data_IF_046025313268
#
_entry.id   IF_046025313268
#
_cell.length_a   1.000
_cell.length_b   1.000
_cell.length_c   1.000
_cell.angle_alpha   90.00
_cell.angle_beta   90.00
_cell.angle_gamma   90.00
#
_symmetry.space_group_name_H-M   'P 1'
#
loop_
_entity.id
_entity.type
_entity.pdbx_description
1 polymer ?
#
# COMPACT_ATOMS: atom_id res chain seq x y z
N UNK A 1 -22.55 7.57 -13.03
CA UNK A 1 -21.67 6.20 -12.73
C UNK A 1 -21.72 5.38 -13.62
N UNK A 2 -22.45 4.86 -14.37
CA UNK A 2 -22.66 3.70 -15.70
C UNK A 2 -22.18 4.49 -16.94
N UNK A 3 -22.60 5.72 -16.57
CA UNK A 3 -21.64 5.88 -18.50
C UNK A 3 -20.65 6.34 -18.27
N UNK A 4 -19.83 6.37 -16.94
CA UNK A 4 -18.20 6.63 -16.99
C UNK A 4 -18.09 5.31 -16.76
N UNK A 5 -18.19 3.93 -16.38
CA UNK A 5 -17.36 2.83 -16.10
C UNK A 5 -18.12 1.81 -17.26
N UNK A 6 -19.11 1.79 -17.44
CA UNK A 6 -19.90 1.15 -18.81
C UNK A 6 -19.82 1.13 -20.08
N UNK A 7 -19.87 2.83 -20.09
CA UNK A 7 -19.32 3.36 -21.78
C UNK A 7 -18.26 4.52 -22.02
N UNK A 8 -17.57 4.71 -21.57
CA UNK A 8 -16.84 6.06 -21.71
C UNK A 8 -15.47 5.27 -22.26
N UNK A 9 -15.04 5.80 -22.94
CA UNK A 9 -13.38 4.88 -23.60
C UNK A 9 -12.30 5.06 -22.71
N UNK A 10 -11.95 3.19 -22.52
CA UNK A 10 -11.38 2.87 -21.68
C UNK A 10 -10.19 3.51 -21.06
N UNK A 11 -9.14 4.43 -22.43
CA UNK A 11 -8.11 5.07 -21.76
C UNK A 11 -8.61 6.36 -20.87
N UNK A 12 -9.77 7.24 -21.06
CA UNK A 12 -9.90 8.00 -20.69
C UNK A 12 -10.62 7.91 -19.02
N UNK A 13 -11.24 6.60 -18.94
CA UNK A 13 -11.59 6.13 -17.44
C UNK A 13 -10.58 5.95 -16.71
N UNK A 14 -9.54 4.98 -16.95
CA UNK A 14 -8.36 4.64 -16.58
C UNK A 14 -7.98 5.41 -15.97
N UNK A 15 -7.55 6.52 -16.50
CA UNK A 15 -6.12 7.85 -16.51
C UNK A 15 -7.33 8.46 -15.59
N UNK A 16 -8.03 8.29 -15.46
CA UNK A 16 -9.05 9.64 -14.51
C UNK A 16 -9.24 9.24 -13.18
N UNK A 17 -9.07 7.80 -13.30
CA UNK A 17 -9.02 6.80 -11.66
C UNK A 17 -7.40 6.40 -11.37
N UNK A 18 -6.54 6.22 -12.24
CA UNK A 18 -5.26 5.49 -11.51
C UNK A 18 -4.58 7.14 -11.52
N UNK A 19 -4.57 7.84 -12.34
CA UNK A 19 -3.20 9.26 -12.20
C UNK A 19 -3.70 9.99 -10.28
N UNK A 20 -4.91 10.21 -9.73
CA UNK A 20 -5.03 10.73 -8.92
C UNK A 20 -4.62 9.58 -7.75
N UNK A 21 -4.50 8.68 -7.34
CA UNK A 21 -3.85 7.53 -6.92
C UNK A 21 -2.40 7.68 -6.84
N UNK A 22 -2.17 7.45 -7.84
CA UNK A 22 -0.42 7.31 -8.14
C UNK A 22 0.19 9.16 -7.69
N UNK A 23 -0.85 10.48 -8.09
CA UNK A 23 -0.12 11.25 -7.35
C UNK A 23 -0.52 11.49 -6.08
N UNK A 24 -1.41 10.77 -5.31
CA UNK A 24 -1.07 10.78 -3.91
C UNK A 24 -0.46 9.91 -3.19
N UNK A 25 -0.21 8.78 -4.12
CA UNK A 25 1.27 8.27 -3.09
C UNK A 25 2.16 8.69 -3.38
N UNK A 26 2.50 9.22 -4.53
CA UNK A 26 4.25 10.32 -4.84
C UNK A 26 3.92 11.55 -3.72
N UNK A 27 3.23 12.02 -3.15
CA UNK A 27 2.49 12.96 -2.02
C UNK A 27 2.65 12.18 -0.75
N UNK A 28 2.66 11.22 -0.22
CA UNK A 28 2.65 10.54 0.39
C UNK A 28 4.07 9.72 0.93
N UNK A 29 4.91 9.29 -0.23
CA UNK A 29 6.03 9.18 -0.25
C UNK A 29 7.03 10.24 -0.19
N UNK A 30 6.83 11.61 -0.52
CA UNK A 30 7.56 13.14 -0.69
C UNK A 30 7.36 13.26 0.94
N UNK A 31 6.25 12.89 1.85
CA UNK A 31 5.64 13.75 3.44
C UNK A 31 7.26 12.75 4.02
N UNK A 32 6.93 11.02 3.74
CA UNK A 32 7.93 10.47 4.75
C UNK A 32 9.13 10.40 4.43
N UNK A 33 9.59 10.88 3.59
CA UNK A 33 10.81 11.37 3.15
C UNK A 33 11.20 12.81 3.76
N UNK A 34 10.23 13.75 3.64
CA UNK A 34 10.72 15.02 4.38
C UNK A 34 10.66 14.89 6.03
N UNK A 35 9.16 14.00 6.64
CA UNK A 35 9.30 13.44 7.88
C UNK A 35 10.63 13.02 8.38
N UNK A 36 11.28 11.59 7.87
CA UNK A 36 12.72 11.56 8.14
C UNK A 36 14.01 12.82 8.02
N UNK A 37 13.51 13.33 7.28
CA UNK A 37 14.91 14.10 6.54
C UNK A 37 14.66 15.12 7.96
N UNK A 38 13.52 15.68 8.40
CA UNK A 38 13.43 16.71 9.45
C UNK A 38 13.74 16.15 10.93
N UNK A 39 13.36 14.90 11.23
CA UNK A 39 14.01 14.52 12.22
C UNK A 39 15.22 14.15 12.35
N UNK A 40 16.06 13.92 11.27
CA UNK A 40 17.51 13.29 11.21
C UNK A 40 17.93 14.83 11.20
N UNK A 41 17.73 15.92 10.77
CA UNK A 41 18.11 17.35 10.82
C UNK A 41 18.05 17.71 12.95
N UNK A 42 17.54 17.31 13.39
CA UNK A 42 17.00 17.46 14.91
C UNK A 42 19.04 16.99 15.42
N UNK A 43 19.82 15.90 14.99
CA UNK A 43 20.99 15.65 15.69
C UNK A 43 20.42 14.72 16.97
N UNK A 44 19.69 14.67 16.73
CA UNK A 44 19.12 13.36 18.50
C UNK A 44 19.07 11.99 17.20
N UNK A 45 19.88 11.48 18.12
CA UNK A 45 20.07 9.62 17.56
C UNK A 45 18.90 8.85 18.19
N UNK A 46 18.54 9.33 19.80
CA UNK A 46 17.91 9.11 20.52
C UNK A 46 16.35 9.01 19.72
N UNK A 47 15.69 9.91 19.63
CA UNK A 47 14.73 10.50 19.07
C UNK A 47 14.42 9.78 17.69
N UNK A 48 15.13 9.66 16.71
CA UNK A 48 15.22 9.40 15.37
C UNK A 48 14.76 7.69 15.82
N UNK A 49 15.76 7.06 16.62
CA UNK A 49 15.52 5.81 16.90
C UNK A 49 14.19 5.55 17.30
N UNK A 50 13.47 6.22 18.58
CA UNK A 50 12.52 6.43 19.23
C UNK A 50 11.36 5.96 17.99
N UNK A 51 11.49 7.26 17.10
CA UNK A 51 10.35 7.05 15.92
C UNK A 51 10.48 5.61 15.03
N UNK A 52 11.67 5.40 14.85
CA UNK A 52 11.44 4.10 14.20
C UNK A 52 11.10 3.44 14.82
N UNK A 53 11.63 2.79 15.88
CA UNK A 53 11.01 1.88 16.66
C UNK A 53 9.23 1.64 16.27
N UNK A 54 8.50 2.35 16.56
CA UNK A 54 7.07 2.86 16.61
C UNK A 54 6.56 2.82 15.21
N UNK A 55 7.62 2.57 13.87
CA UNK A 55 6.82 2.64 12.55
C UNK A 55 6.29 1.35 12.49
N UNK A 56 6.47 0.20 12.59
CA UNK A 56 5.60 -0.80 12.88
C UNK A 56 4.47 -0.76 13.24
N UNK A 57 3.96 0.12 14.32
CA UNK A 57 2.32 0.15 14.45
C UNK A 57 1.84 1.27 13.88
N UNK A 58 2.47 2.08 12.59
CA UNK A 58 1.98 2.72 11.58
C UNK A 58 1.50 1.48 10.42
N UNK A 59 2.16 0.67 10.07
CA UNK A 59 2.25 -0.78 9.24
C UNK A 59 1.20 -1.66 9.80
N UNK A 60 1.09 -1.82 10.97
CA UNK A 60 0.11 -2.54 11.36
C UNK A 60 -1.46 -1.67 11.24
N UNK A 61 -1.79 -0.97 11.57
CA UNK A 61 -2.78 0.42 11.94
C UNK A 61 -3.37 0.64 9.95
N UNK A 62 -2.56 0.94 9.01
CA UNK A 62 -2.74 0.68 7.37
C UNK A 62 -3.33 -1.14 7.24
N UNK A 63 -2.63 -1.95 8.13
CA UNK A 63 -3.12 -3.21 7.56
C UNK A 63 -4.79 -3.61 8.05
N UNK A 64 -5.00 -2.76 9.16
CA UNK A 64 -6.09 -3.51 9.85
C UNK A 64 -7.60 -2.12 8.98
N UNK A 65 -6.69 -1.31 8.37
CA UNK A 65 -7.84 -0.43 7.84
C UNK A 65 -7.85 -0.94 6.81
N UNK A 66 -6.80 -1.53 5.66
CA UNK A 66 -7.17 -2.63 4.33
C UNK A 66 -8.37 -3.16 4.37
N UNK A 67 -8.42 -4.00 5.81
CA UNK A 67 -9.61 -5.03 5.46
C UNK A 67 -11.00 -4.40 5.40
N UNK A 68 -11.21 -3.17 5.87
CA UNK A 68 -12.23 -2.88 5.84
C UNK A 68 -12.54 -1.90 4.55
N UNK A 69 -11.02 -1.09 4.32
CA UNK A 69 -10.63 0.00 3.06
C UNK A 69 -10.94 -1.06 1.08
N UNK A 70 -9.97 -1.83 1.35
CA UNK A 70 -9.98 -2.98 0.29
C UNK A 70 -10.77 -3.81 0.07
N UNK A 71 -11.01 -4.57 1.32
CA UNK A 71 -12.63 -5.16 1.32
C UNK A 71 -14.13 -5.10 0.93
N UNK A 72 -14.20 -3.42 1.44
CA UNK A 72 -15.40 -2.74 1.32
C UNK A 72 -15.62 -2.45 -0.66
N UNK A 73 -14.32 -1.70 -1.20
CA UNK A 73 -14.16 -1.12 -2.40
C UNK A 73 -14.32 -2.41 -2.98
N UNK A 74 -13.59 -3.61 -3.13
CA UNK A 74 -14.04 -4.22 -3.97
C UNK A 74 -15.14 -5.28 -3.81
N UNK A 75 -16.16 -5.34 -2.76
CA UNK A 75 -17.28 -5.76 -2.88
C UNK A 75 -18.12 -4.65 -3.42
N UNK A 76 -18.21 -3.12 -2.86
CA UNK A 76 -19.07 -2.29 -3.47
C UNK A 76 -18.98 -1.92 -4.95
N UNK A 77 -17.65 -2.41 -5.76
CA UNK A 77 -17.01 -2.00 -7.15
C UNK A 77 -18.38 -3.12 -7.99
N UNK A 78 -18.07 -4.57 -7.05
CA UNK A 78 -18.94 -5.35 -7.88
C UNK A 78 -20.62 -5.22 -7.92
N UNK A 79 -21.38 -4.74 -6.69
CA UNK A 79 -22.44 -4.27 -6.23
C UNK A 79 -23.03 -3.00 -7.57
N UNK A 80 -22.24 -2.13 -7.60
CA UNK A 80 -22.19 -1.35 -8.77
C UNK A 80 -22.40 -1.89 -9.87
N UNK A 81 -21.30 -2.59 -10.27
CA UNK A 81 -22.23 -3.36 -11.76
C UNK A 81 -23.13 -4.02 -11.71
N UNK A 82 -24.06 -4.89 -10.71
CA UNK A 82 -24.71 -5.89 -10.03
C UNK A 82 -25.64 -4.50 -10.06
N UNK A 83 -25.78 -3.41 -10.20
CA UNK A 83 -26.62 -2.28 -9.96
C UNK A 83 -27.29 -2.50 -8.05
N UNK A 84 -27.17 -2.96 -7.63
CA UNK A 84 -27.35 -3.00 -5.97
C UNK A 84 -27.10 -2.37 -5.25
N UNK A 85 -27.18 -1.09 -5.46
CA UNK A 85 -26.96 0.38 -4.41
C UNK A 85 -27.12 0.35 -3.41
N UNK A 86 -28.86 -0.44 -3.13
CA UNK A 86 -29.11 -0.34 -1.45
C UNK A 86 -27.80 -1.55 -0.24
N UNK A 87 -27.33 -2.63 -1.00
CA UNK A 87 -26.33 -3.16 -0.40
C UNK A 87 -24.99 -2.67 -0.23
N UNK A 88 -24.60 -1.59 -1.19
CA UNK A 88 -23.71 -1.05 -1.18
C UNK A 88 -23.59 0.32 0.19
N UNK A 89 -24.65 1.07 -0.17
CA UNK A 89 -24.49 2.11 1.25
C UNK A 89 -24.91 1.05 2.26
N UNK A 90 -25.27 -0.10 2.40
CA UNK A 90 -24.95 -0.71 3.58
C UNK A 90 -23.69 -1.16 3.96
N UNK A 91 -22.98 -1.16 3.08
CA UNK A 91 -21.08 -1.88 2.51
C UNK A 91 -20.55 -0.74 3.68
N UNK A 92 -20.87 0.23 2.94
CA UNK A 92 -19.83 1.59 3.40
C UNK A 92 -20.50 2.11 4.26
N UNK A 93 -21.12 2.41 4.75
CA UNK A 93 -21.67 2.81 6.40
C UNK A 93 -21.29 1.55 7.44
N UNK A 94 -21.22 0.10 6.76
CA UNK A 94 -20.83 -1.05 7.88
C UNK A 94 -18.77 -0.62 8.18
N UNK A 95 -18.01 -0.48 6.97
CA UNK A 95 -16.65 -0.67 6.71
C UNK A 95 -16.46 0.95 7.55
N UNK A 96 -17.23 1.71 7.30
CA UNK A 96 -16.61 3.22 7.64
C UNK A 96 -16.85 2.76 9.72
N UNK A 97 -17.61 2.85 9.92
CA UNK A 97 -18.35 2.29 11.41
C UNK A 97 -17.62 1.37 12.02
N UNK A 98 -17.18 0.50 11.42
CA UNK A 98 -16.63 -0.91 11.86
C UNK A 98 -15.63 -0.45 11.98
N UNK A 99 -14.70 0.24 11.55
CA UNK A 99 -13.08 0.58 10.66
C UNK A 99 -12.67 1.35 11.82
N UNK A 100 -13.85 2.64 12.33
CA UNK A 100 -13.48 3.68 13.11
C UNK A 100 -14.00 2.98 14.97
N UNK A 101 -14.80 2.17 15.08
CA UNK A 101 -15.03 1.47 16.17
C UNK A 101 -13.87 0.13 16.38
N UNK A 102 -13.75 -0.21 15.54
CA UNK A 102 -11.83 -1.07 14.88
C UNK A 102 -11.02 -0.65 15.91
N UNK A 103 -10.66 0.94 15.53
CA UNK A 103 -9.78 1.58 15.81
C UNK A 103 -9.94 2.47 17.40
N UNK A 104 -11.17 2.73 17.84
CA UNK A 104 -11.22 2.68 19.07
C UNK A 104 -10.84 1.70 20.19
N UNK A 105 -10.98 0.32 19.47
CA UNK A 105 -10.72 -0.90 20.32
C UNK A 105 -9.53 -0.65 20.75
N UNK A 106 -8.99 -0.10 19.25
CA UNK A 106 -7.02 -0.34 19.48
C UNK A 106 -6.57 0.12 19.84
N UNK A 107 -6.84 1.43 20.47
CA UNK A 107 -6.54 2.73 20.73
C UNK A 107 -6.51 1.84 22.18
N UNK A 108 -7.48 1.56 22.34
CA UNK A 108 -7.69 1.20 24.25
C UNK A 108 -6.42 -0.09 24.08
N UNK A 109 -6.61 -0.95 23.09
CA UNK A 109 -5.33 -2.37 23.76
C UNK A 109 -4.15 -1.62 23.65
N UNK A 110 -3.77 -0.70 22.91
CA UNK A 110 -2.40 -0.24 22.26
C UNK A 110 -2.20 0.63 23.37
N UNK A 111 -3.04 1.21 24.35
CA UNK A 111 -1.96 2.13 25.34
C UNK A 111 -1.91 1.16 26.69
N UNK A 112 -3.09 -0.21 27.27
CA UNK A 112 -2.98 -1.32 28.17
C UNK A 112 -1.83 -1.74 27.82
N UNK A 113 -1.37 -2.09 26.27
CA UNK A 113 -0.16 -2.67 26.41
C UNK A 113 0.95 -2.20 26.13
N UNK A 114 1.22 -1.03 25.83
CA UNK A 114 2.35 -0.19 25.72
C UNK A 114 3.72 -0.94 26.36
N UNK A 115 3.59 -1.15 27.50
CA UNK A 115 5.35 -1.41 28.09
C UNK A 115 5.56 -2.80 27.28
N UNK A 116 4.42 -3.68 27.06
CA UNK A 116 4.93 -5.18 26.32
C UNK A 116 5.00 -4.95 24.99
N UNK A 117 4.64 -4.25 24.59
CA UNK A 117 4.76 -3.63 22.77
C UNK A 117 5.81 -2.85 22.63
N UNK A 118 6.18 -2.25 23.46
CA UNK A 118 7.55 -1.11 23.07
C UNK A 118 8.40 -2.24 23.32
N UNK A 119 8.86 -3.05 24.61
CA UNK A 119 9.93 -3.63 24.43
C UNK A 119 10.16 -4.91 22.93
N UNK A 120 8.70 -5.54 22.86
CA UNK A 120 8.58 -6.69 21.70
C UNK A 120 9.39 -5.47 20.07
N UNK A 121 8.73 -4.44 20.09
CA UNK A 121 9.57 -3.35 19.15
C UNK A 121 10.99 -3.26 19.33
N UNK A 122 11.83 -3.56 20.48
CA UNK A 122 12.45 -3.62 20.69
C UNK A 122 13.25 -2.06 21.11
N UNK A 123 12.60 -1.37 22.09
CA UNK A 123 12.76 -0.13 22.96
C UNK A 123 13.49 -0.47 23.73
N UNK A 124 14.78 0.01 24.11
CA UNK A 124 15.95 -0.02 25.12
C UNK A 124 15.48 1.53 25.82
N UNK A 125 16.04 0.91 27.11
CA UNK A 125 16.59 2.19 27.97
C UNK A 125 16.46 3.27 27.38
N UNK A 126 17.66 3.77 26.57
CA UNK A 126 17.98 5.13 26.06
C UNK A 126 17.22 5.74 24.82
N UNK A 127 15.55 5.06 24.70
CA UNK A 127 15.54 5.14 23.35
C UNK A 127 14.04 4.76 23.48
N UNK A 128 13.39 4.62 25.17
CA UNK A 128 11.97 4.02 25.52
C UNK A 128 11.41 5.20 25.81
N UNK A 129 11.33 6.04 26.16
CA UNK A 129 10.98 8.02 26.02
C UNK A 129 10.05 8.17 24.89
N UNK A 130 11.35 8.28 24.15
CA UNK A 130 11.27 8.94 22.54
C UNK A 130 10.18 7.59 22.04
N UNK A 131 10.25 6.99 22.40
CA UNK A 131 9.29 5.56 21.44
C UNK A 131 7.77 5.88 22.25
N UNK A 132 8.07 5.78 23.23
CA UNK A 132 6.86 5.65 24.40
C UNK A 132 5.90 7.00 23.68
N UNK A 133 6.51 8.11 23.60
CA UNK A 133 5.71 9.52 23.35
C UNK A 133 5.44 9.45 22.17
N UNK A 134 5.95 9.22 20.83
CA UNK A 134 5.57 9.08 19.73
C UNK A 134 4.42 7.78 19.34
N UNK A 135 4.76 6.62 20.06
CA UNK A 135 3.57 5.31 19.91
C UNK A 135 2.23 5.67 20.83
N UNK A 136 2.10 6.53 21.80
CA UNK A 136 1.01 6.84 22.56
C UNK A 136 0.33 8.05 21.78
N UNK A 137 1.04 8.75 20.88
CA UNK A 137 0.55 9.86 20.64
C UNK A 137 -0.49 8.86 19.10
N UNK A 138 0.47 8.37 18.32
CA UNK A 138 -0.21 7.33 17.44
C UNK A 138 -1.15 6.49 17.86
N UNK A 139 -0.95 5.82 18.98
CA UNK A 139 -2.25 4.90 19.36
C UNK A 139 -3.48 5.82 20.02
N UNK A 140 -3.38 7.17 20.12
CA UNK A 140 -4.82 7.83 20.78
C UNK A 140 -4.84 8.21 19.02
N UNK A 141 -4.21 8.15 17.98
CA UNK A 141 -4.44 9.05 16.51
C UNK A 141 -5.10 7.28 15.67
N UNK A 142 -5.39 6.39 16.69
CA UNK A 142 -5.69 4.67 15.89
C UNK A 142 -7.09 4.82 15.08
N UNK A 143 -7.92 5.89 15.73
CA UNK A 143 -9.00 5.52 15.54
C UNK A 143 -8.85 6.59 13.58
N UNK A 144 -8.84 7.69 14.12
CA UNK A 144 -8.66 8.57 12.24
C UNK A 144 -7.86 7.77 11.72
N UNK A 145 -6.49 7.31 12.03
CA UNK A 145 -5.67 6.46 11.18
C UNK A 145 -6.27 5.62 10.21
N UNK A 146 -6.85 4.60 10.98
CA UNK A 146 -7.70 3.40 10.57
C UNK A 146 -8.51 4.11 9.47
N UNK A 147 -9.55 5.12 10.04
CA UNK A 147 -10.66 5.88 8.76
C UNK A 147 -10.70 6.17 7.89
N UNK A 148 -9.08 7.03 7.96
CA UNK A 148 -8.99 7.61 6.94
C UNK A 148 -8.79 6.98 5.56
N UNK A 149 -7.95 5.49 5.24
CA UNK A 149 -7.71 4.99 4.26
C UNK A 149 -9.28 3.75 3.72
N UNK A 150 -9.98 3.89 4.86
CA UNK A 150 -11.16 3.52 4.25
C UNK A 150 -12.72 4.65 3.11
N UNK A 151 -12.68 5.44 3.57
CA UNK A 151 -13.80 6.61 2.82
C UNK A 151 -13.13 6.89 1.66
N UNK A 152 -11.64 7.06 1.72
CA UNK A 152 -10.80 7.15 0.48
C UNK A 152 -10.92 6.18 -0.42
N UNK A 153 -11.06 4.62 -0.37
CA UNK A 153 -10.89 3.43 -1.11
C UNK A 153 -12.33 3.69 -1.82
N UNK A 154 -13.39 3.83 -0.69
CA UNK A 154 -14.71 3.55 -0.73
C UNK A 154 -15.36 4.61 -1.99
N UNK A 155 -14.85 5.89 -2.13
CA UNK A 155 -15.19 6.85 -2.61
C UNK A 155 -14.69 6.68 -3.95
N UNK A 156 -13.56 6.15 -4.43
CA UNK A 156 -13.00 5.80 -5.41
C UNK A 156 -13.73 4.64 -6.74
N UNK A 157 -14.42 3.91 -5.84
CA UNK A 157 -15.73 3.41 -6.77
C UNK A 157 -17.09 4.13 -7.20
N UNK A 158 -17.10 4.93 -7.01
CA UNK A 158 -18.15 6.26 -7.22
C UNK A 158 -17.29 6.87 -8.76
N UNK A 159 -16.21 6.76 -8.54
CA UNK A 159 -15.37 7.63 -9.92
C UNK A 159 -14.96 8.76 -9.40
N UNK A 160 -15.13 9.01 -7.77
CA UNK A 160 -14.14 10.39 -6.65
C UNK A 160 -12.49 9.97 -6.67
N UNK A 161 -12.01 10.15 -7.64
CA UNK A 161 -10.65 9.54 -7.50
C UNK A 161 -9.73 10.84 -7.08
N UNK A 162 -10.02 11.78 -7.56
CA UNK A 162 -9.41 13.13 -7.57
C UNK A 162 -9.79 13.75 -6.04
N UNK A 163 -11.36 13.39 -6.32
CA UNK A 163 -12.32 13.83 -4.45
C UNK A 163 -10.85 13.30 -3.09
N UNK A 164 -10.99 11.93 -3.28
CA UNK A 164 -9.57 11.22 -2.62
C UNK A 164 -8.41 11.73 -3.05
N UNK A 165 -7.75 12.10 -3.70
CA UNK A 165 -6.44 12.48 -3.40
C UNK A 165 -6.49 13.63 -3.21
N UNK A 166 -7.33 15.08 -3.02
CA UNK A 166 -7.54 16.13 -2.78
C UNK A 166 -7.33 15.75 -1.39
N UNK A 167 -8.02 15.13 -0.95
CA UNK A 167 -8.29 14.99 0.92
C UNK A 167 -6.88 14.38 1.26
N UNK A 168 -6.58 13.42 0.73
CA UNK A 168 -4.91 13.00 1.34
C UNK A 168 -3.81 13.70 1.09
N UNK A 169 -4.08 14.62 0.34
CA UNK A 169 -2.61 15.68 -0.68
C UNK A 169 -2.52 16.48 0.37
N UNK A 170 -3.99 17.28 0.75
CA UNK A 170 -4.47 18.07 1.77
C UNK A 170 -3.61 17.82 3.00
N UNK A 171 -4.02 16.52 3.42
CA UNK A 171 -3.60 16.05 5.29
C UNK A 171 -2.00 16.14 5.15
N UNK A 172 -1.50 15.38 4.02
CA UNK A 172 -0.44 15.01 4.21
C UNK A 172 0.52 16.56 3.94
N UNK A 173 -0.12 17.50 3.38
CA UNK A 173 0.55 18.65 2.78
C UNK A 173 0.79 19.57 4.39
N UNK A 174 -0.43 19.20 4.92
CA UNK A 174 -0.48 20.05 6.47
C UNK A 174 0.59 19.51 7.48
N UNK A 175 0.88 18.14 7.25
CA UNK A 175 2.23 17.36 7.71
C UNK A 175 2.94 17.80 8.02
N UNK A 176 3.20 17.89 6.47
CA UNK A 176 4.95 18.29 6.18
C UNK A 176 5.34 20.04 6.66
N UNK A 177 3.48 20.68 7.09
CA UNK A 177 3.87 21.90 7.16
C UNK A 177 4.31 22.04 8.74
N UNK A 178 3.16 21.15 9.76
CA UNK A 178 3.48 20.93 11.41
C UNK A 178 4.89 20.41 11.78
N UNK A 179 4.95 19.06 11.01
CA UNK A 179 6.16 18.66 11.11
C UNK A 179 7.39 19.45 11.78
N UNK A 180 7.92 20.31 11.21
CA UNK A 180 9.03 21.73 11.43
C UNK A 180 8.83 22.36 12.26
N UNK A 181 7.71 23.01 12.85
CA UNK A 181 6.96 23.54 13.48
C UNK A 181 6.65 22.90 14.70
N UNK A 182 6.27 21.80 15.17
CA UNK A 182 6.34 21.20 16.21
C UNK A 182 7.99 20.80 16.42
N UNK A 183 8.89 20.31 15.68
CA UNK A 183 9.78 19.89 16.04
C UNK A 183 10.69 20.94 16.08
N UNK A 184 10.86 22.06 15.83
CA UNK A 184 11.43 22.93 15.80
C UNK A 184 11.44 24.79 16.69
N UNK A 185 10.00 24.73 16.59
CA UNK A 185 9.46 25.94 16.91
C UNK A 185 9.02 25.60 18.49
N UNK A 186 8.26 24.41 18.34
CA UNK A 186 7.99 24.08 19.65
C UNK A 186 8.48 23.04 20.53
N UNK A 187 9.51 22.52 19.97
CA UNK A 187 10.69 21.53 20.40
C UNK A 187 9.82 20.30 21.07
N UNK A 188 8.76 19.70 20.66
CA UNK A 188 7.89 18.56 20.96
C UNK A 188 8.53 17.23 20.77
N UNK A 189 9.61 17.06 20.17
CA UNK A 189 10.66 16.15 20.19
C UNK A 189 9.43 14.89 19.72
N UNK A 190 9.46 13.89 19.93
CA UNK A 190 8.39 12.69 19.34
C UNK A 190 7.03 13.12 19.62
N UNK A 191 6.71 13.42 20.27
CA UNK A 191 5.15 14.11 20.57
C UNK A 191 4.74 14.45 19.73
N UNK A 192 5.97 15.80 18.47
CA UNK A 192 5.20 16.46 17.77
C UNK A 192 5.29 16.27 16.34
N UNK A 193 5.81 15.59 16.21
CA UNK A 193 6.01 14.40 14.40
C UNK A 193 4.71 13.53 15.24
N UNK A 194 4.23 12.80 16.21
CA UNK A 194 2.77 12.12 16.13
C UNK A 194 1.55 12.83 16.25
N UNK A 195 1.96 14.11 16.94
CA UNK A 195 0.50 15.02 16.97
C UNK A 195 0.76 15.68 15.14
N UNK A 196 1.46 15.89 14.63
CA UNK A 196 1.58 16.67 12.42
C UNK A 196 0.75 15.54 12.06
N UNK A 197 1.67 14.13 12.30
CA UNK A 197 0.89 13.22 11.58
C UNK A 197 -0.39 12.74 11.74
N UNK A 198 -1.18 12.90 13.47
CA UNK A 198 -2.34 12.52 13.76
C UNK A 198 -3.29 13.56 13.38
N UNK A 199 -2.48 14.78 13.04
CA UNK A 199 -3.41 16.19 12.19
C UNK A 199 -4.01 15.89 10.76
N UNK A 200 -2.65 15.87 10.15
CA UNK A 200 -2.87 15.21 8.57
C UNK A 200 -3.94 14.18 8.93
N UNK A 201 -4.18 13.38 8.90
CA UNK A 201 -5.03 12.27 9.02
C UNK A 201 -6.47 12.75 9.41
N UNK A 202 -6.80 13.64 10.53
CA UNK A 202 -7.93 13.98 11.20
C UNK A 202 -8.71 14.95 9.96
N UNK A 203 -7.49 16.02 9.09
CA UNK A 203 -7.51 16.81 8.29
C UNK A 203 -8.60 16.39 7.08
N UNK A 204 -7.15 14.66 6.91
CA UNK A 204 -8.01 14.20 5.55
C UNK A 204 -9.48 13.32 5.97
N UNK A 205 -9.67 13.26 7.25
CA UNK A 205 -11.19 12.90 7.33
C UNK A 205 -12.25 13.46 7.67
N UNK A 206 -12.07 14.68 7.48
CA UNK A 206 -12.91 15.90 7.45
C UNK A 206 -13.32 15.59 6.17
N UNK A 207 -12.23 16.54 5.07
CA UNK A 207 -12.75 15.87 3.84
C UNK A 207 -13.07 15.25 3.21
N UNK A 208 -13.02 13.94 3.94
CA UNK A 208 -13.42 12.74 2.75
C UNK A 208 -14.93 12.57 3.87
N UNK A 209 -15.05 13.07 4.75
CA UNK A 209 -16.77 12.98 5.68
C UNK A 209 -17.38 13.83 4.94
N UNK A 210 -17.04 14.90 4.62
CA UNK A 210 -17.46 16.31 4.10
C UNK A 210 -18.08 15.55 2.21
N UNK A 211 -16.78 14.86 1.80
CA UNK A 211 -17.31 13.96 0.20
C UNK A 211 -18.30 12.96 0.08
N UNK A 212 -18.38 12.23 0.90
CA UNK A 212 -19.72 11.40 1.70
C UNK A 212 -20.51 11.60 1.99
N UNK A 213 -20.53 12.85 2.89
CA UNK A 213 -21.46 13.52 2.87
C UNK A 213 -22.57 14.30 2.01
N UNK A 214 -21.34 14.97 1.06
CA UNK A 214 -22.90 15.65 0.22
C UNK A 214 -21.99 15.55 -1.52
N UNK A 215 -20.93 14.90 -1.74
CA UNK A 215 -21.11 14.20 -3.13
C UNK A 215 -21.22 12.82 -3.40
N UNK A 216 -21.29 11.78 -2.53
CA UNK A 216 -21.17 10.68 -3.17
C UNK A 216 -23.07 10.48 -2.88
N UNK A 217 -23.66 9.28 -3.90
CA UNK A 217 -24.80 9.46 -4.05
C UNK A 217 -24.92 8.41 -3.12
N UNK A 218 -24.26 6.76 -3.21
CA UNK A 218 -24.37 5.27 -2.87
C UNK A 218 -23.51 4.97 -1.36
N UNK A 219 -22.23 5.80 -1.60
CA UNK A 219 -21.46 5.48 -0.73
C UNK A 219 -22.04 6.66 0.72
N UNK A 220 -22.18 6.05 1.88
CA UNK A 220 -23.44 6.86 3.00
C UNK A 220 -22.29 6.12 4.21
N UNK A 221 -22.48 7.00 5.22
CA UNK A 221 -21.93 7.26 6.45
C UNK A 221 -22.86 6.99 7.75
N UNK A 222 -24.30 6.50 7.70
CA UNK A 222 -25.30 6.18 8.52
C UNK A 222 -25.58 4.66 9.84
N UNK A 223 -25.27 5.15 10.62
CA UNK A 223 -25.88 3.69 11.41
C UNK A 223 -27.15 2.87 11.31
N UNK A 224 -28.01 3.68 10.43
CA UNK A 224 -29.22 2.63 10.03
C UNK A 224 -28.66 1.68 8.99
N UNK A 225 -27.50 2.35 8.58
CA UNK A 225 -27.04 1.31 7.27
C UNK A 225 -25.93 0.03 7.43
N UNK A 226 -25.10 0.46 9.08
CA UNK A 226 -24.06 -0.45 9.27
C UNK A 226 -24.20 -2.28 9.44
N UNK A 227 -26.02 -2.23 9.53
CA UNK A 227 -26.48 -4.15 9.27
C UNK A 227 -26.55 -4.27 7.88
N UNK A 228 -25.17 -5.76 8.37
CA UNK A 228 -25.32 -6.08 7.04
C UNK A 228 -25.25 -8.17 7.74
N UNK A 229 -25.55 -9.00 6.36
CA UNK A 229 -25.52 -10.12 6.47
C UNK A 229 -24.30 -10.40 7.22
N UNK A 230 -24.03 -11.85 8.15
CA UNK A 230 -22.55 -12.08 8.08
C UNK A 230 -21.87 -12.74 6.83
N UNK A 231 -22.51 -13.13 5.83
CA UNK A 231 -22.13 -13.53 4.55
C UNK A 231 -21.17 -12.38 3.77
N UNK A 232 -21.76 -11.10 3.78
CA UNK A 232 -21.69 -10.00 3.66
C UNK A 232 -20.16 -9.50 4.20
N UNK A 233 -20.00 -9.85 5.59
CA UNK A 233 -18.67 -9.42 6.36
C UNK A 233 -17.45 -10.51 6.11
N UNK A 234 -17.91 -11.76 5.95
CA UNK A 234 -17.14 -12.84 5.44
C UNK A 234 -16.41 -12.50 4.36
N UNK A 235 -17.28 -11.74 3.53
CA UNK A 235 -16.61 -11.29 1.76
C UNK A 235 -15.71 -10.39 1.94
N UNK A 236 -16.71 -9.27 2.71
CA UNK A 236 -15.33 -8.12 2.84
C UNK A 236 -14.18 -8.63 3.51
N UNK A 237 -14.03 -9.66 4.34
CA UNK A 237 -12.79 -10.31 4.97
C UNK A 237 -12.02 -10.73 4.84
N UNK A 238 -12.67 -11.75 3.74
CA UNK A 238 -11.76 -12.73 2.98
C UNK A 238 -11.24 -11.89 1.73
N UNK A 239 -11.48 -10.59 1.42
CA UNK A 239 -10.37 -9.83 0.49
C UNK A 239 -9.39 -9.09 1.38
N UNK A 240 -10.11 -7.90 2.81
CA UNK A 240 -9.48 -7.46 3.08
C UNK A 240 -8.25 -8.61 3.48
N UNK A 241 -8.53 -9.55 4.37
CA UNK A 241 -6.79 -10.14 5.15
C UNK A 241 -5.88 -10.10 4.23
N UNK A 242 -6.28 -10.96 3.15
CA UNK A 242 -4.99 -11.01 2.29
C UNK A 242 -4.16 -9.40 1.57
N UNK A 243 -5.50 -8.25 1.66
CA UNK A 243 -4.85 -7.42 1.44
C UNK A 243 -3.61 -6.63 2.08
N UNK A 244 -4.13 -6.83 3.65
CA UNK A 244 -3.53 -6.47 4.85
C UNK A 244 -2.14 -7.46 5.03
N UNK A 245 -2.05 -8.50 4.62
CA UNK A 245 -0.94 -9.97 4.96
C UNK A 245 0.00 -9.36 3.84
N UNK A 246 -0.19 -8.87 2.45
CA UNK A 246 0.83 -8.47 1.83
C UNK A 246 1.82 -6.99 2.25
N UNK A 247 1.62 -6.50 3.31
CA UNK A 247 2.44 -5.29 4.07
C UNK A 247 2.92 -5.88 5.06
N UNK A 248 2.77 -7.16 5.79
CA UNK A 248 3.25 -8.00 6.82
C UNK A 248 4.07 -8.73 5.48
N UNK A 249 4.01 -9.08 5.18
CA UNK A 249 4.82 -10.16 3.76
C UNK A 249 6.11 -9.30 3.29
N UNK A 250 5.66 -8.37 3.26
CA UNK A 250 6.72 -7.33 2.90
C UNK A 250 7.88 -6.72 4.12
N UNK A 251 7.45 -6.48 4.93
CA UNK A 251 8.25 -6.41 6.30
C UNK A 251 9.44 -7.65 6.53
N UNK A 252 8.53 -8.90 6.14
CA UNK A 252 9.13 -10.08 6.37
C UNK A 252 10.45 -10.14 5.44
N UNK A 253 9.88 -9.93 4.06
CA UNK A 253 10.98 -10.15 3.00
C UNK A 253 12.29 -9.22 3.28
N UNK A 254 12.18 -8.06 3.86
CA UNK A 254 13.03 -6.80 3.73
C UNK A 254 13.52 -7.11 5.73
N UNK A 255 13.22 -8.00 6.18
CA UNK A 255 14.33 -8.43 7.53
C UNK A 255 15.17 -9.45 6.94
N UNK A 256 14.32 -10.73 6.15
CA UNK A 256 15.22 -11.84 5.96
C UNK A 256 16.34 -11.29 4.80
N UNK A 257 15.75 -10.48 3.49
CA UNK A 257 17.16 -9.83 2.61
C UNK A 257 18.20 -8.91 3.73
N UNK A 258 18.25 -8.30 4.52
CA UNK A 258 18.60 -7.36 5.86
C UNK A 258 19.71 -8.33 6.28
N UNK A 259 18.85 -9.39 7.12
CA UNK A 259 19.66 -10.09 7.65
C UNK A 259 20.78 -11.24 6.99
N UNK A 260 20.13 -11.72 5.56
CA UNK A 260 21.16 -12.45 4.68
C UNK A 260 22.25 -11.13 4.55
N UNK A 261 22.09 -10.06 4.12
CA UNK A 261 23.14 -9.06 3.35
C UNK A 261 24.50 -8.97 4.28
N UNK A 262 23.59 -8.82 5.63
CA UNK A 262 24.43 -8.67 6.60
C UNK A 262 26.08 -9.32 7.14
N UNK A 263 25.55 -10.98 6.74
CA UNK A 263 26.77 -11.46 6.65
C UNK A 263 27.62 -11.28 4.81
N UNK A 264 27.66 -10.13 4.45
CA UNK A 264 28.44 -9.86 3.75
C UNK A 264 28.85 -8.66 3.95
N UNK A 265 28.92 -7.57 5.22
CA UNK A 265 29.02 -6.27 5.57
C UNK A 265 28.06 -5.75 5.78
N UNK A 266 28.37 -4.40 6.53
CA UNK A 266 27.32 -3.47 6.24
C UNK A 266 27.00 -2.66 5.22
N UNK A 267 28.19 -2.18 4.13
CA UNK A 267 28.49 -1.59 3.11
C UNK A 267 27.01 -2.55 2.16
N UNK A 268 27.26 -3.64 2.62
CA UNK A 268 26.07 -4.34 1.39
C UNK A 268 24.72 -4.00 2.13
N UNK A 269 24.37 -4.12 3.32
CA UNK A 269 23.18 -3.71 3.71
C UNK A 269 22.63 -2.14 3.39
N UNK A 270 23.81 -1.29 3.58
CA UNK A 270 23.59 0.06 3.49
C UNK A 270 23.69 0.55 1.85
N UNK A 271 23.98 -0.66 0.89
CA UNK A 271 23.70 -0.57 -0.19
C UNK A 271 22.20 -0.46 -0.87
N UNK A 272 22.19 -1.84 -0.13
CA UNK A 272 20.89 -2.40 -0.42
C UNK A 272 18.97 -1.35 0.05
N UNK A 273 19.77 -0.61 1.78
CA UNK A 273 18.73 0.47 2.02
C UNK A 273 18.59 1.31 0.88
N UNK A 274 19.11 2.14 -0.09
CA UNK A 274 20.05 2.81 -1.30
C UNK A 274 18.64 2.17 -2.17
N UNK A 275 19.20 1.20 -2.55
CA UNK A 275 18.67 -0.06 -3.59
C UNK A 275 17.13 0.56 -3.43
N UNK A 276 16.58 0.01 -2.32
CA UNK A 276 15.29 -0.12 -2.03
C UNK A 276 14.20 1.13 -2.26
N UNK A 277 15.03 2.65 -1.38
CA UNK A 277 14.80 3.76 -1.62
C UNK A 277 14.21 4.28 -3.10
N UNK A 278 15.11 3.54 -4.04
CA UNK A 278 14.85 3.92 -5.45
C UNK A 278 14.09 3.07 -6.16
N UNK A 279 14.09 2.12 -5.63
CA UNK A 279 12.68 0.82 -6.44
C UNK A 279 11.59 1.35 -5.97
N UNK A 280 11.59 1.76 -4.29
CA UNK A 280 10.01 2.37 -3.88
C UNK A 280 9.02 3.07 -4.95
N UNK A 281 10.56 3.93 -5.44
CA UNK A 281 9.62 5.14 -6.57
C UNK A 281 8.84 4.79 -7.48
N UNK A 282 9.67 3.52 -8.18
CA UNK A 282 8.84 3.27 -9.41
C UNK A 282 8.01 2.25 -8.77
N UNK A 283 8.04 1.45 -7.86
CA UNK A 283 6.74 0.69 -7.50
C UNK A 283 5.52 1.50 -7.13
N UNK A 284 5.74 2.21 -6.77
CA UNK A 284 4.45 3.21 -5.81
C UNK A 284 3.87 4.02 -6.87
N UNK A 285 4.27 3.72 -8.51
CA UNK A 285 3.03 4.30 -9.10
C UNK A 285 2.89 3.32 -9.86
N UNK A 286 3.47 2.03 -9.97
CA UNK A 286 2.61 0.99 -10.46
C UNK A 286 1.66 0.45 -9.26
N UNK A 287 1.70 0.27 -8.30
CA UNK A 287 0.94 0.12 -6.58
C UNK A 287 -0.54 1.60 -7.25
N UNK A 288 0.16 2.57 -8.00
CA UNK A 288 -0.90 3.52 -7.71
C UNK A 288 -2.02 3.27 -8.98
N UNK A 289 -1.50 2.86 -10.26
CA UNK A 289 -2.21 2.35 -11.41
C UNK A 289 -3.24 1.28 -11.33
N UNK A 290 -2.63 -0.11 -10.13
CA UNK A 290 -3.03 -1.21 -10.20
C UNK A 290 -4.60 -0.96 -9.51
N UNK A 291 -3.83 0.00 -8.15
CA UNK A 291 -5.45 0.52 -7.38
C UNK A 291 -5.98 1.59 -7.71
N UNK A 292 -5.92 2.65 -8.95
CA UNK A 292 -6.83 3.54 -9.39
C UNK A 292 -7.40 2.35 -10.39
N UNK A 293 -7.30 1.21 -11.07
CA UNK A 293 -7.90 0.32 -11.92
C UNK A 293 -9.00 -0.72 -11.20
N UNK A 294 -9.01 -1.26 -9.96
CA UNK A 294 -9.63 -1.78 -9.07
C UNK A 294 -11.08 -1.44 -9.26
N UNK A 295 -11.92 -0.12 -9.11
CA UNK A 295 -13.33 -0.45 -9.06
C UNK A 295 -13.64 0.00 -10.50
N UNK A 296 -12.63 -0.14 -11.69
CA UNK A 296 -13.20 -0.35 -13.18
C UNK A 296 -13.68 -1.80 -13.28
N UNK A 297 -12.26 -2.75 -12.34
CA UNK A 297 -12.39 -4.27 -12.76
C UNK A 297 -13.53 -4.49 -11.92
N UNK A 298 -13.98 -4.50 -11.08
CA UNK A 298 -14.92 -4.75 -10.38
C UNK A 298 -16.28 -4.48 -10.48
N UNK A 299 -16.14 -3.33 -11.03
CA UNK A 299 -17.68 -3.09 -12.06
C UNK A 299 -18.15 -3.53 -12.80
N UNK A 300 -16.96 -3.55 -14.07
CA UNK A 300 -17.32 -4.34 -15.33
C UNK A 300 -17.23 -5.73 -14.86
N UNK A 301 -16.63 -6.58 -13.94
CA UNK A 301 -17.10 -8.24 -13.50
C UNK A 301 -18.35 -8.30 -12.58
N UNK A 302 -19.09 -7.28 -11.97
CA UNK A 302 -19.96 -7.41 -11.45
C UNK A 302 -21.26 -7.36 -12.73
N UNK A 303 -21.38 -6.21 -13.53
CA UNK A 303 -21.85 -5.82 -14.69
C UNK A 303 -21.87 -7.24 -15.97
N UNK A 304 -20.97 -8.48 -15.75
CA UNK A 304 -20.90 -9.45 -16.52
C UNK A 304 -20.35 -8.61 -17.98
N UNK A 305 -19.34 -7.49 -17.98
CA UNK A 305 -19.20 -7.06 -19.13
C UNK A 305 -18.02 -7.42 -19.81
N UNK A 306 -18.08 -8.87 -20.15
CA UNK A 306 -16.74 -9.66 -20.75
C UNK A 306 -16.04 -9.29 -21.38
N UNK A 307 -16.53 -8.68 -22.56
CA UNK A 307 -15.79 -8.31 -23.43
C UNK A 307 -14.74 -6.90 -23.31
N UNK A 308 -15.67 -6.17 -22.17
CA UNK A 308 -15.25 -4.60 -21.68
C UNK A 308 -13.75 -4.98 -20.62
N UNK A 309 -14.10 -5.64 -19.85
CA UNK A 309 -13.57 -6.23 -18.69
C UNK A 309 -11.76 -6.83 -19.04
N UNK A 310 -12.07 -7.41 -20.31
CA UNK A 310 -11.02 -8.10 -20.98
C UNK A 310 -9.66 -6.89 -22.09
N UNK A 311 -10.74 -6.00 -22.28
CA UNK A 311 -9.95 -4.72 -22.97
C UNK A 311 -9.28 -3.85 -21.73
N UNK A 312 -9.70 -3.97 -20.68
CA UNK A 312 -9.48 -3.14 -19.69
C UNK A 312 -7.97 -3.77 -19.04
N UNK A 313 -7.94 -5.24 -18.72
CA UNK A 313 -7.24 -5.60 -18.30
C UNK A 313 -6.41 -5.81 -18.96
N UNK A 314 -6.20 -6.17 -20.55
CA UNK A 314 -5.08 -5.72 -21.65
C UNK A 314 -4.63 -4.00 -21.46
N UNK A 315 -5.22 -3.24 -21.35
CA UNK A 315 -4.94 -1.86 -21.08
C UNK A 315 -4.01 -1.62 -20.21
N UNK A 316 -4.72 -2.42 -18.85
CA UNK A 316 -4.14 -1.81 -17.49
C UNK A 316 -2.47 -2.58 -18.09
N UNK A 317 -2.11 -4.09 -18.15
CA UNK A 317 -1.21 -4.49 -18.34
C UNK A 317 -0.46 -3.61 -19.15
N UNK A 318 -0.62 -3.57 -20.45
CA UNK A 318 0.22 -2.78 -21.24
C UNK A 318 0.87 -1.42 -20.53
N UNK A 319 -0.33 -0.61 -20.08
CA UNK A 319 0.49 0.87 -18.97
C UNK A 319 1.40 0.19 -18.11
N UNK A 320 0.98 -0.61 -17.23
CA UNK A 320 1.83 -1.18 -16.50
C UNK A 320 3.64 -1.65 -17.07
N UNK A 321 3.33 -2.19 -17.66
CA UNK A 321 4.75 -2.82 -18.55
C UNK A 321 5.73 -1.89 -18.96
N UNK A 322 4.43 -1.18 -20.23
CA UNK A 322 5.64 0.53 -20.73
C UNK A 322 5.76 1.10 -19.52
N UNK A 323 5.34 1.49 -18.59
CA UNK A 323 5.75 2.17 -17.41
C UNK A 323 7.39 1.83 -16.79
N UNK A 324 6.78 0.59 -16.51
CA UNK A 324 8.08 0.03 -16.30
C UNK A 324 9.61 -0.67 -16.79
N UNK A 325 8.74 -0.52 -18.21
CA UNK A 325 10.14 -0.98 -19.19
C UNK A 325 11.21 0.86 -19.27
N UNK A 326 10.14 1.84 -19.12
CA UNK A 326 10.46 2.85 -19.43
C UNK A 326 11.17 3.61 -17.99
N UNK A 327 11.20 3.34 -16.92
CA UNK A 327 11.59 3.72 -15.68
C UNK A 327 12.53 2.78 -15.36
N UNK A 328 12.74 1.94 -15.52
CA UNK A 328 13.00 0.90 -15.13
C UNK A 328 14.46 0.79 -16.12
N UNK A 329 14.40 0.77 -17.44
CA UNK A 329 14.91 0.90 -18.30
C UNK A 329 16.04 2.34 -18.05
N UNK A 330 15.80 3.65 -17.81
CA UNK A 330 16.29 4.60 -17.51
C UNK A 330 17.02 4.53 -16.20
N UNK A 331 16.52 3.52 -15.25
CA UNK A 331 17.29 3.70 -13.93
C UNK A 331 18.36 2.26 -14.27
N UNK A 332 18.42 1.54 -14.98
CA UNK A 332 19.47 0.29 -15.47
C UNK A 332 20.66 1.29 -16.14
N UNK A 333 20.18 2.51 -17.08
CA UNK A 333 20.98 3.23 -17.82
C UNK A 333 21.82 4.16 -16.84
N UNK A 334 20.79 4.70 -16.10
CA UNK A 334 22.02 5.47 -14.52
C UNK A 334 21.94 4.80 -13.61
N UNK A 335 21.92 3.45 -13.52
CA UNK A 335 22.15 3.14 -12.44
C UNK A 335 23.39 3.60 -11.23
N UNK A 336 24.36 3.47 -11.68
CA UNK A 336 25.41 4.05 -11.25
C UNK A 336 25.61 5.60 -10.67
N UNK A 337 24.99 6.65 -11.78
CA UNK A 337 24.98 7.69 -11.04
C UNK A 337 23.90 8.34 -10.25
N UNK A 338 22.86 7.68 -10.48
CA UNK A 338 21.42 7.89 -9.27
C UNK A 338 22.03 7.04 -8.10
N UNK A 339 22.54 6.10 -7.81
CA UNK A 339 23.18 5.28 -6.68
C UNK A 339 24.04 6.52 -5.76
N UNK A 340 25.18 7.10 -6.79
CA UNK A 340 25.58 7.97 -6.20
C UNK A 340 25.72 9.37 -5.76
N UNK A 341 24.31 9.33 -5.96
CA UNK A 341 23.48 10.64 -5.40
C UNK A 341 23.15 10.01 -4.12
N UNK A 342 22.81 9.32 -3.63
CA UNK A 342 22.73 8.76 -2.78
C UNK A 342 24.00 8.77 -1.01
N UNK A 343 25.30 8.22 -1.71
CA UNK A 343 26.72 7.72 -0.98
C UNK A 343 27.66 7.89 -1.73
N UNK A 344 28.58 8.68 -1.92
CA UNK A 344 29.30 8.75 -2.56
C UNK A 344 30.82 8.01 -2.23
N UNK A 345 30.77 6.50 -1.70
CA UNK A 345 31.37 5.60 -1.51
C UNK A 345 31.60 4.64 -2.50
N UNK A 346 32.83 4.56 -3.10
CA UNK A 346 32.70 3.36 -4.49
C UNK A 346 32.43 2.00 -4.13
N UNK A 347 32.64 1.08 -3.35
CA UNK A 347 31.77 0.09 -2.99
C UNK A 347 30.87 0.22 -3.07
N UNK A 348 30.06 1.19 -2.11
CA UNK A 348 28.47 1.32 -2.21
C UNK A 348 27.66 1.36 -3.13
N UNK A 349 28.49 2.36 -4.20
CA UNK A 349 28.38 2.87 -5.35
C UNK A 349 27.87 1.76 -6.19
N UNK A 350 28.71 0.50 -6.85
CA UNK A 350 29.47 -0.25 -7.23
C UNK A 350 28.34 -1.62 -6.87
N UNK A 351 28.22 -1.46 -5.51
CA UNK A 351 27.21 -2.68 -4.90
C UNK A 351 25.50 -2.42 -5.44
N UNK A 352 25.72 -0.84 -5.07
CA UNK A 352 23.76 -0.52 -5.05
C UNK A 352 23.63 -0.51 -6.39
N UNK A 353 24.92 0.14 -7.53
CA UNK A 353 24.47 -0.58 -9.03
C UNK A 353 23.48 -1.41 -8.96
N UNK A 354 24.70 -2.67 -8.61
CA UNK A 354 24.32 -3.45 -9.55
C UNK A 354 23.03 -4.57 -8.73
N UNK A 355 22.80 -4.15 -7.73
CA UNK A 355 21.77 -4.57 -6.71
C UNK A 355 20.47 -4.10 -7.13
N UNK A 356 20.45 -2.72 -7.63
CA UNK A 356 19.61 -1.27 -8.05
C UNK A 356 19.13 -2.69 -9.48
N UNK A 357 20.38 -2.84 -10.62
CA UNK A 357 19.75 -3.48 -11.62
C UNK A 357 19.47 -4.67 -11.67
N UNK A 358 19.70 -5.80 -11.08
CA UNK A 358 18.88 -6.98 -10.55
C UNK A 358 17.49 -6.69 -9.89
N UNK A 359 17.40 -6.10 -9.19
CA UNK A 359 15.95 -5.26 -8.57
C UNK A 359 14.57 -4.93 -9.34
N UNK A 360 15.35 -4.43 -10.37
CA UNK A 360 14.85 -3.10 -11.27
C UNK A 360 14.58 -4.18 -12.67
N UNK A 361 15.35 -4.93 -12.98
CA UNK A 361 15.14 -5.59 -14.42
C UNK A 361 13.48 -6.77 -14.46
N UNK A 362 12.57 -7.04 -13.26
CA UNK A 362 11.96 -7.96 -12.84
C UNK A 362 10.47 -6.67 -13.15
N UNK A 363 10.61 -5.70 -12.72
CA UNK A 363 9.50 -4.53 -12.69
C UNK A 363 8.57 -4.42 -13.79
N UNK A 364 8.88 -5.02 -14.90
CA UNK A 364 7.55 -5.26 -15.83
C UNK A 364 6.87 -6.61 -15.76
N UNK A 365 7.30 -7.59 -14.90
CA UNK A 365 6.72 -8.96 -14.26
C UNK A 365 5.79 -8.42 -12.83
N UNK A 366 6.72 -7.67 -12.18
CA UNK A 366 6.39 -7.22 -10.97
C UNK A 366 4.23 -6.32 -11.17
N UNK A 367 4.51 -5.30 -12.73
CA UNK A 367 3.41 -4.79 -12.95
C UNK A 367 2.07 -6.09 -13.35
N UNK A 368 2.64 -6.80 -13.92
CA UNK A 368 1.98 -7.85 -14.31
C UNK A 368 1.08 -8.71 -13.28
N UNK A 369 2.50 -8.85 -12.39
CA UNK A 369 1.39 -9.66 -10.99
C UNK A 369 0.72 -8.78 -9.96
N UNK A 370 0.97 -7.34 -10.15
CA UNK A 370 -0.02 -6.48 -9.41
C UNK A 370 -1.35 -6.26 -10.02
N UNK A 371 -1.57 -6.64 -11.05
CA UNK A 371 -2.58 -6.47 -12.27
C UNK A 371 -3.10 -7.84 -11.66
N UNK A 372 -2.56 -8.71 -11.63
CA UNK A 372 -3.34 -10.30 -11.60
C UNK A 372 -4.12 -10.25 -9.54
N UNK A 373 -2.91 -9.56 -9.08
CA UNK A 373 -3.20 -9.22 -7.88
C UNK A 373 -4.77 -8.83 -7.19
N UNK A 374 -4.83 -7.48 -8.27
CA UNK A 374 -5.86 -6.71 -7.98
C UNK A 374 -6.84 -6.73 -8.90
N UNK A 375 -7.15 -7.45 -9.75
CA UNK A 375 -8.36 -8.59 -10.44
C UNK A 375 -8.67 -9.64 -9.24
N UNK A 376 -7.84 -10.27 -8.63
CA UNK A 376 -8.49 -11.30 -8.17
C UNK A 376 -8.83 -10.50 -6.78
N UNK A 377 -8.69 -9.34 -6.06
CA UNK A 377 -9.26 -8.54 -4.95
C UNK A 377 -10.29 -8.32 -5.79
N UNK A 378 -10.94 -7.59 -6.97
CA UNK A 378 -11.74 -6.43 -7.22
C UNK A 378 -12.85 -7.86 -7.84
N UNK A 379 -12.39 -9.04 -8.66
CA UNK A 379 -13.32 -10.36 -8.61
C UNK A 379 -14.18 -10.97 -6.96
N UNK A 380 -13.25 -10.67 -6.31
CA UNK A 380 -13.92 -11.35 -4.98
C UNK A 380 -13.05 -12.68 -4.63
N UNK A 381 -12.36 -13.23 -5.81
CA UNK A 381 -11.29 -14.42 -5.55
C UNK A 381 -10.31 -14.46 -4.23
N UNK A 382 -10.88 -14.57 -3.06
CA UNK A 382 -10.10 -14.74 -1.99
C UNK A 382 -9.08 -15.21 -1.85
N UNK A 383 -8.84 -16.93 -2.42
CA UNK A 383 -8.08 -17.42 -2.28
C UNK A 383 -7.25 -17.01 -3.34
N UNK A 384 -7.05 -16.78 -4.31
CA UNK A 384 -6.18 -16.17 -5.49
C UNK A 384 -5.51 -14.97 -4.63
N UNK A 385 -6.27 -14.39 -4.20
CA UNK A 385 -5.68 -12.56 -3.37
C UNK A 385 -4.75 -13.38 -2.36
N UNK A 386 -4.74 -14.53 -1.15
CA UNK A 386 -4.43 -14.70 -0.36
C UNK A 386 -3.00 -15.49 -1.30
N UNK A 387 -2.71 -16.63 -2.35
CA UNK A 387 -2.01 -17.07 -2.35
C UNK A 387 -1.10 -15.77 -3.29
N UNK A 388 -1.11 -14.48 -3.74
CA UNK A 388 -0.33 -13.58 -4.43
C UNK A 388 -0.40 -12.81 -3.42
N UNK A 389 -0.57 -12.63 -2.53
CA UNK A 389 -0.20 -11.79 -1.18
C UNK A 389 1.03 -12.83 -0.60
N UNK A 390 1.38 -13.86 -0.02
CA UNK A 390 1.98 -14.76 0.14
C UNK A 390 2.93 -15.24 -0.47
N UNK A 391 3.22 -15.15 -1.97
CA UNK A 391 4.38 -15.63 -2.36
C UNK A 391 5.38 -14.63 -3.02
N UNK A 392 4.78 -13.60 -3.18
CA UNK A 392 5.80 -12.70 -3.83
C UNK A 392 6.86 -12.30 -2.99
N UNK A 393 6.79 -12.15 -1.68
CA UNK A 393 7.82 -11.35 -0.15
C UNK A 393 7.62 -12.31 0.64
N UNK A 394 6.68 -13.21 0.68
CA UNK A 394 6.80 -14.38 1.58
C UNK A 394 7.22 -16.22 1.27
N UNK A 395 6.62 -16.33 1.18
CA UNK A 395 6.91 -17.94 0.90
C UNK A 395 7.84 -18.61 0.03
N UNK A 396 7.43 -17.97 -1.15
CA UNK A 396 8.29 -18.04 -2.77
C UNK A 396 9.36 -17.55 -2.14
N UNK A 397 9.58 -16.07 -2.01
CA UNK A 397 10.85 -15.52 -1.91
C UNK A 397 11.46 -15.72 -0.79
N UNK A 398 11.01 -16.63 0.39
CA UNK A 398 11.94 -17.09 1.17
C UNK A 398 12.73 -18.38 0.91
N UNK A 399 11.99 -19.17 0.42
CA UNK A 399 12.36 -20.24 -0.70
C UNK A 399 13.60 -20.35 -1.83
N UNK A 400 13.33 -18.95 -2.05
CA UNK A 400 13.96 -18.09 -3.30
C UNK A 400 15.30 -17.85 -2.47
N UNK A 401 14.94 -17.10 -1.77
CA UNK A 401 16.26 -16.38 -1.06
C UNK A 401 17.30 -17.62 -0.19
N UNK A 402 16.63 -18.86 0.16
CA UNK A 402 17.41 -19.77 1.02
C UNK A 402 18.03 -20.75 -0.27
N UNK A 403 17.66 -21.19 -1.36
CA UNK A 403 18.15 -22.26 -2.01
C UNK A 403 19.52 -20.91 -2.99
N UNK A 404 19.13 -20.04 -3.24
CA UNK A 404 19.42 -19.11 -4.29
C UNK A 404 21.16 -18.44 -3.15
N UNK A 405 21.01 -18.30 -2.14
CA UNK A 405 22.14 -17.74 -0.97
C UNK A 405 23.22 -19.10 -1.12
N UNK A 406 22.24 -20.51 -1.02
CA UNK A 406 23.12 -21.69 -0.81
C UNK A 406 23.82 -21.80 -2.20
N UNK A 407 23.36 -21.84 -3.33
CA UNK A 407 23.78 -21.81 -4.64
C UNK A 407 24.76 -20.91 -5.28
N UNK A 408 24.68 -19.65 -4.85
CA UNK A 408 25.14 -18.67 -5.45
C UNK A 408 25.98 -17.54 -4.04
N UNK A 409 25.35 -17.44 -3.41
CA UNK A 409 25.88 -17.26 -2.18
C UNK A 409 25.46 -15.26 -2.28
N UNK A 410 26.49 -14.32 -2.21
CA UNK A 410 25.93 -13.17 -2.22
C UNK A 410 25.25 -12.87 -4.09
N UNK A 411 25.84 -13.47 -5.11
CA UNK A 411 24.67 -12.86 -5.75
C UNK A 411 23.73 -13.85 -5.96
N UNK A 412 23.66 -14.73 -5.55
CA UNK A 412 22.15 -15.53 -5.04
C UNK A 412 21.17 -14.98 -4.34
N UNK A 413 21.88 -13.92 -2.86
CA UNK A 413 21.13 -13.20 -2.36
C UNK A 413 19.76 -11.75 -3.16
N UNK A 414 21.15 -10.90 -3.68
CA UNK A 414 20.42 -10.28 -4.84
C UNK A 414 19.91 -10.44 -5.76
N UNK A 415 19.87 -11.43 -6.31
CA UNK A 415 18.62 -12.39 -7.28
C UNK A 415 17.54 -12.95 -7.05
N UNK A 416 17.46 -13.17 -5.73
CA UNK A 416 16.52 -14.28 -5.27
C UNK A 416 14.98 -13.02 -5.55
N UNK A 417 14.76 -12.07 -4.98
CA UNK A 417 13.61 -11.61 -5.29
C UNK A 417 13.17 -11.62 -6.83
N UNK A 418 13.84 -11.54 -8.29
CA UNK A 418 13.43 -11.60 -9.35
C UNK A 418 13.25 -12.85 -9.50
N UNK A 419 14.10 -14.00 -9.08
CA UNK A 419 13.53 -15.29 -9.16
C UNK A 419 12.49 -15.61 -8.33
N UNK A 420 12.01 -15.31 -7.12
CA UNK A 420 10.17 -14.70 -6.64
C UNK A 420 9.20 -14.57 -7.56
N UNK A 421 9.48 -12.95 -8.35
CA UNK A 421 8.48 -12.32 -8.96
C UNK A 421 8.22 -13.14 -10.19
N UNK A 422 9.20 -13.70 -10.71
CA UNK A 422 9.14 -14.69 -12.32
C UNK A 422 7.73 -15.87 -11.52
N UNK A 423 8.52 -16.74 -10.85
CA UNK A 423 7.91 -17.64 -10.47
C UNK A 423 6.36 -17.07 -9.95
N UNK A 424 6.02 -16.09 -9.22
CA UNK A 424 5.25 -15.70 -8.65
C UNK A 424 4.13 -15.36 -9.80
N UNK A 425 4.73 -14.78 -11.18
CA UNK A 425 4.31 -14.12 -12.18
C UNK A 425 3.38 -15.48 -12.83
N UNK A 426 4.27 -16.49 -12.86
CA UNK A 426 3.63 -17.62 -13.38
C UNK A 426 2.70 -18.42 -12.63
N UNK A 427 2.95 -18.11 -11.44
CA UNK A 427 1.45 -19.04 -11.19
C UNK A 427 0.15 -17.91 -10.73
N UNK A 428 0.46 -16.64 -11.04
CA UNK A 428 -0.89 -16.03 -11.25
C UNK A 428 -1.06 -15.83 -12.60
N UNK A 429 -0.22 -16.22 -13.68
CA UNK A 429 -0.64 -16.25 -14.78
C UNK A 429 -1.84 -17.62 -14.87
N UNK A 430 -1.56 -18.75 -14.11
CA UNK A 430 -2.38 -20.22 -14.04
C UNK A 430 -3.81 -19.83 -13.31
N UNK A 431 -3.64 -18.58 -11.90
CA UNK A 431 -4.41 -18.83 -11.49
C UNK A 431 -5.56 -17.72 -12.25
N UNK A 432 -5.16 -17.00 -12.73
CA UNK A 432 -5.74 -15.99 -13.59
C UNK A 432 -6.38 -16.76 -14.95
N UNK A 433 -6.12 -17.29 -15.57
CA UNK A 433 -6.50 -18.48 -16.84
C UNK A 433 -7.92 -19.12 -15.88
N UNK A 434 -7.08 -19.79 -15.14
CA UNK A 434 -8.96 -20.97 -14.07
C UNK A 434 -9.81 -20.19 -13.51
N UNK A 435 -9.47 -18.88 -13.31
CA UNK A 435 -10.03 -18.46 -12.27
C UNK A 435 -11.37 -17.37 -13.17
N UNK A 436 -10.87 -16.73 -14.07
CA UNK A 436 -11.86 -15.99 -14.77
C UNK A 436 -12.46 -16.20 -15.75
N UNK A 437 -11.46 -17.55 -16.49
CA UNK A 437 -12.57 -18.05 -17.77
C UNK A 437 -13.04 -17.18 -18.64
N UNK A 438 -12.65 -16.17 -19.29
CA UNK A 438 -13.15 -14.99 -19.89
C UNK A 438 -13.67 -15.22 -21.38
N UNK A 439 -12.39 -16.31 -21.19
CA UNK A 439 -12.85 -17.49 -23.08
C UNK A 439 -13.88 -17.33 -22.80
N UNK A 440 -14.05 -18.40 -22.31
CA UNK A 440 -15.84 -19.09 -22.60
C UNK A 440 -16.72 -18.28 -21.91
N UNK A 441 -16.30 -17.20 -21.35
CA UNK A 441 -17.61 -16.30 -20.61
C UNK A 441 -18.05 -15.16 -21.84
N UNK A 442 -16.61 -14.93 -22.85
CA UNK A 442 -16.88 -14.28 -23.43
C UNK A 442 -18.30 -14.86 -25.52
N UNK A 443 -17.43 -15.88 -25.28
CA UNK A 443 -18.46 -16.86 -26.33
C UNK A 443 -19.74 -17.37 -26.05
N UNK A 444 -20.19 -17.10 -25.09
CA UNK A 444 -21.69 -17.20 -24.13
C UNK A 444 -22.09 -15.72 -23.76
#
# INVERSE_FOLDING_TARGET
MDELFAKAPIKKVYFKLALPVVLGMITTMIYNLADTMFVAKTGDTNLVAGITIGAPLFTFLIAVSDIFGLGGSSLISRLFGERNYQLSKRVSSFCMIGGFVTGLILTAILLIFENPILHLLGAKAATYQDAADFYRVISIGAAPIIFSIIPQNLIRTEGLATQAMVATMTGTILAIILDPIFLFVFKMGAIGVGIANVTGYLVTDAILIYYVLYKTDYIKLKLKYSEISGKTIKDIVAIGIPGSITNFAQSFGMALLNSSLALYGANKVAAMGITQKIYSIVILVIVGFAFGSQPLIGYNYGAKNWKRLKKILNFDILVQVVYAVISGGLLILFARPVTALFMNQPDIVNAGSYMLIATIITTPIVGIILVYTTVFQSVGNAWAAFIMAITRQGVVYFIALEIMKAVFGYHGIVWAQAVSDVITCIIGYFIYEKSLDLKDKIKN
#
